data_IF_672594726769
#
_entry.id   IF_672594726769
#
_cell.length_a   1.000
_cell.length_b   1.000
_cell.length_c   1.000
_cell.angle_alpha   90.00
_cell.angle_beta   90.00
_cell.angle_gamma   90.00
#
_symmetry.space_group_name_H-M   'P 1'
#
loop_
_entity.id
_entity.type
_entity.pdbx_description
1 polymer ?
#
# COMPACT_ATOMS: atom_id res chain seq x y z
N UNK A 1 -19.47 -32.85 66.60
CA UNK A 1 -20.41 -32.61 65.55
C UNK A 1 -19.46 -31.36 64.57
N UNK A 2 -18.81 -31.78 63.02
CA UNK A 2 -18.47 -31.17 62.17
C UNK A 2 -18.24 -31.92 60.83
N UNK A 3 -19.00 -32.94 60.84
CA UNK A 3 -18.82 -33.66 59.63
C UNK A 3 -19.99 -33.88 58.40
N UNK A 4 -21.16 -33.45 59.02
CA UNK A 4 -22.26 -33.38 58.30
C UNK A 4 -22.57 -32.00 57.39
N UNK A 5 -21.57 -30.74 57.27
CA UNK A 5 -21.72 -29.84 56.62
C UNK A 5 -20.57 -29.47 55.09
N UNK A 6 -20.00 -30.65 55.09
CA UNK A 6 -18.36 -30.47 54.32
C UNK A 6 -19.12 -31.76 53.09
N UNK A 7 -20.06 -32.24 52.89
CA UNK A 7 -20.79 -32.77 51.61
C UNK A 7 -21.26 -32.19 50.35
N UNK A 8 -22.19 -31.09 51.50
CA UNK A 8 -23.30 -30.27 50.65
C UNK A 8 -22.49 -29.22 49.59
N UNK A 9 -21.44 -28.83 49.62
CA UNK A 9 -20.53 -28.18 48.95
C UNK A 9 -20.29 -28.41 47.05
N UNK A 10 -19.86 -29.85 48.29
CA UNK A 10 -19.20 -30.70 46.68
C UNK A 10 -19.88 -31.06 45.56
N UNK A 11 -21.50 -31.37 46.12
CA UNK A 11 -22.73 -31.54 45.13
C UNK A 11 -23.20 -30.40 44.21
N UNK A 12 -22.48 -29.39 44.59
CA UNK A 12 -23.35 -28.53 44.13
C UNK A 12 -21.93 -27.94 42.82
N UNK A 13 -20.93 -28.18 42.92
CA UNK A 13 -19.98 -27.91 42.14
C UNK A 13 -19.66 -28.68 41.03
N UNK A 14 -20.11 -30.46 41.04
CA UNK A 14 -20.49 -31.41 39.94
C UNK A 14 -21.77 -31.16 39.44
N UNK A 15 -23.24 -30.55 39.72
CA UNK A 15 -24.26 -29.94 38.88
C UNK A 15 -23.83 -28.75 38.31
N UNK A 16 -23.07 -27.89 37.96
CA UNK A 16 -23.16 -26.54 37.29
C UNK A 16 -21.44 -27.44 36.24
N UNK A 17 -20.85 -28.53 35.96
CA UNK A 17 -20.32 -28.66 35.46
C UNK A 17 -21.39 -29.41 33.96
N UNK A 18 -22.44 -29.54 34.10
CA UNK A 18 -23.32 -30.34 33.24
C UNK A 18 -23.94 -29.69 32.38
N UNK A 19 -24.00 -28.36 32.75
CA UNK A 19 -24.75 -27.41 31.80
C UNK A 19 -24.08 -26.59 31.10
N UNK A 20 -23.05 -26.73 30.59
CA UNK A 20 -21.99 -25.94 29.78
C UNK A 20 -21.75 -26.75 28.27
N UNK A 21 -21.96 -27.76 27.92
CA UNK A 21 -21.48 -28.35 26.69
C UNK A 21 -22.90 -28.41 25.67
N UNK A 22 -23.44 -27.52 25.08
CA UNK A 22 -24.45 -27.38 23.80
C UNK A 22 -23.08 -27.50 22.76
N UNK A 23 -23.15 -29.26 22.46
CA UNK A 23 -22.69 -29.89 21.32
C UNK A 23 -23.88 -29.28 20.23
N UNK A 24 -22.99 -28.19 19.56
CA UNK A 24 -23.56 -28.10 18.09
C UNK A 24 -23.87 -29.15 17.33
N UNK A 25 -25.41 -29.88 17.77
CA UNK A 25 -25.76 -30.28 16.83
C UNK A 25 -25.45 -30.28 15.43
N UNK A 26 -24.55 -31.03 14.92
CA UNK A 26 -24.45 -30.83 13.70
C UNK A 26 -25.70 -31.32 12.81
N UNK A 27 -26.79 -30.73 12.51
CA UNK A 27 -27.78 -31.89 11.84
C UNK A 27 -27.57 -32.98 10.97
N UNK A 28 -27.49 -33.85 11.53
CA UNK A 28 -27.12 -34.87 10.47
C UNK A 28 -28.37 -35.46 9.93
N UNK A 29 -28.14 -34.52 8.88
CA UNK A 29 -28.63 -35.59 7.52
C UNK A 29 -28.73 -36.33 7.28
N UNK A 30 -29.89 -37.18 7.80
CA UNK A 30 -30.17 -38.22 8.16
C UNK A 30 -30.62 -38.73 5.99
N UNK A 31 -29.65 -39.00 5.56
CA UNK A 31 -29.90 -39.43 3.96
C UNK A 31 -30.22 -40.83 3.35
N UNK A 32 -31.69 -40.82 3.86
CA UNK A 32 -32.81 -41.88 3.35
C UNK A 32 -32.80 -42.13 2.45
N UNK A 33 -31.79 -42.58 1.13
CA UNK A 33 -31.75 -43.28 -0.16
C UNK A 33 -30.85 -44.31 -0.23
N UNK A 34 -31.17 -45.44 -0.52
CA UNK A 34 -30.04 -46.59 -0.78
C UNK A 34 -29.21 -46.18 -2.25
N UNK A 35 -29.12 -44.61 -2.52
CA UNK A 35 -28.22 -44.50 -3.78
C UNK A 35 -27.01 -44.11 -2.78
N UNK A 36 -26.04 -44.91 -3.32
CA UNK A 36 -24.46 -44.65 -2.62
C UNK A 36 -24.09 -43.59 -2.27
N UNK A 37 -23.47 -42.64 -1.53
CA UNK A 37 -22.48 -42.05 -1.69
C UNK A 37 -21.55 -41.92 -1.82
N UNK A 38 -21.49 -41.36 -2.91
CA UNK A 38 -19.93 -41.16 -3.97
C UNK A 38 -19.22 -39.89 -2.64
N UNK A 39 -18.55 -39.97 -2.51
CA UNK A 39 -17.82 -39.16 -1.80
C UNK A 39 -16.98 -38.65 -2.95
N UNK A 40 -17.07 -38.09 -3.73
CA UNK A 40 -16.06 -37.42 -4.66
C UNK A 40 -15.00 -36.91 -3.54
N UNK A 41 -13.81 -37.06 -3.66
CA UNK A 41 -12.93 -36.35 -2.53
C UNK A 41 -12.26 -35.67 -4.17
N UNK A 42 -12.25 -34.43 -4.22
CA UNK A 42 -11.12 -33.64 -4.74
C UNK A 42 -10.47 -33.36 -4.40
N UNK A 43 -9.31 -33.72 -4.68
CA UNK A 43 -8.14 -34.06 -4.14
C UNK A 43 -7.49 -32.05 -4.25
N UNK A 44 -6.71 -32.06 -3.31
CA UNK A 44 -6.05 -30.32 -3.74
C UNK A 44 -5.05 -30.35 -4.85
N UNK A 45 -5.21 -29.28 -5.49
CA UNK A 45 -4.55 -29.00 -7.51
C UNK A 45 -2.81 -28.97 -7.11
N UNK A 46 -2.78 -28.60 -5.73
CA UNK A 46 -1.66 -28.40 -5.01
C UNK A 46 -0.72 -28.26 -3.78
N UNK A 47 0.29 -28.63 -3.06
CA UNK A 47 0.86 -28.42 -1.92
C UNK A 47 1.55 -27.41 -1.78
N UNK A 48 2.02 -26.22 -2.95
CA UNK A 48 3.02 -24.91 -2.73
C UNK A 48 1.86 -23.92 -2.80
N UNK A 49 2.34 -22.96 -1.91
CA UNK A 49 1.63 -21.60 -1.39
C UNK A 49 1.89 -20.93 -2.71
N UNK A 50 1.17 -20.18 -3.05
CA UNK A 50 0.55 -19.25 -3.61
C UNK A 50 1.47 -17.76 -4.09
N UNK A 51 1.87 -16.70 -4.90
CA UNK A 51 2.29 -15.76 -4.46
C UNK A 51 1.54 -14.65 -4.79
N UNK A 52 1.00 -13.51 -4.00
CA UNK A 52 0.16 -12.37 -4.33
C UNK A 52 0.73 -11.64 -3.83
N UNK A 53 0.61 -10.16 -5.01
CA UNK A 53 1.15 -8.95 -4.98
C UNK A 53 -0.01 -7.87 -5.24
N UNK A 54 -0.10 -6.59 -5.45
CA UNK A 54 -0.93 -5.52 -6.15
C UNK A 54 -0.37 -5.80 -7.46
N UNK A 55 -1.75 -5.74 -8.23
CA UNK A 55 -1.63 -5.09 -9.85
C UNK A 55 -2.78 -4.30 -9.99
N UNK A 56 -2.47 -3.52 -11.37
CA UNK A 56 -3.09 -2.39 -11.86
C UNK A 56 -2.74 -1.33 -11.84
N UNK A 57 -3.21 -0.01 -12.74
CA UNK A 57 -2.37 1.50 -12.07
C UNK A 57 -3.50 1.97 -10.49
N UNK A 58 -1.84 1.97 -9.49
CA UNK A 58 -2.80 2.43 -7.95
C UNK A 58 -3.02 4.10 -8.71
N UNK A 59 -4.42 4.25 -7.64
CA UNK A 59 -4.88 5.67 -7.39
C UNK A 59 -4.83 6.30 -6.17
N UNK A 60 -4.92 7.52 -5.98
CA UNK A 60 -4.51 8.07 -4.26
C UNK A 60 -3.50 8.19 -4.24
N UNK A 61 -2.62 8.74 -4.48
CA UNK A 61 -1.18 8.61 -4.15
C UNK A 61 -0.09 7.66 -4.43
N UNK A 62 -0.50 6.38 -5.23
CA UNK A 62 0.24 5.13 -5.37
C UNK A 62 -0.57 3.83 -3.87
N UNK A 63 -1.14 4.27 -3.26
CA UNK A 63 -1.83 3.48 -2.17
C UNK A 63 -3.01 2.49 -2.49
N UNK A 64 -3.59 2.94 -3.21
CA UNK A 64 -5.12 2.23 -3.11
C UNK A 64 -5.07 1.99 -4.60
N UNK A 65 -5.31 0.09 -4.49
CA UNK A 65 -5.00 -0.76 -5.82
C UNK A 65 -6.60 -1.32 -6.58
N UNK A 66 -6.69 -1.36 -8.13
CA UNK A 66 -7.76 -2.12 -7.89
C UNK A 66 -7.64 -3.48 -8.38
N UNK A 67 -6.36 -4.21 -8.30
CA UNK A 67 -6.41 -5.26 -8.85
C UNK A 67 -5.44 -6.29 -7.93
N UNK A 68 -5.34 -7.26 -7.59
CA UNK A 68 -4.75 -8.21 -7.27
C UNK A 68 -3.49 -9.14 -8.02
N UNK A 69 -2.83 -9.34 -8.14
CA UNK A 69 -1.47 -10.33 -9.15
C UNK A 69 -1.59 -11.86 -8.27
N UNK A 70 -1.85 -12.79 -8.58
CA UNK A 70 -1.36 -13.87 -7.97
C UNK A 70 -0.45 -15.17 -8.62
N UNK A 71 0.26 -15.38 -8.99
CA UNK A 71 1.43 -16.34 -9.08
C UNK A 71 1.54 -17.17 -9.02
N UNK A 72 2.73 -18.36 -9.28
CA UNK A 72 2.29 -19.38 -9.09
C UNK A 72 2.09 -20.24 -9.16
N UNK A 73 0.92 -20.32 -10.03
CA UNK A 73 -0.27 -21.18 -9.94
C UNK A 73 0.03 -22.47 -10.97
N UNK A 74 -0.06 -23.58 -10.20
CA UNK A 74 0.50 -24.97 -10.65
C UNK A 74 -0.17 -25.46 -11.84
N UNK A 75 -0.47 -25.82 -12.92
CA UNK A 75 -0.33 -26.50 -13.84
C UNK A 75 -1.68 -27.40 -13.72
N UNK A 76 -1.94 -27.96 -12.56
CA UNK A 76 -2.69 -28.83 -11.82
C UNK A 76 -4.50 -28.12 -11.26
N UNK A 77 -4.25 -27.17 -11.11
CA UNK A 77 -4.78 -25.60 -10.48
C UNK A 77 -5.42 -24.99 -11.50
N UNK A 78 -5.13 -24.53 -12.90
CA UNK A 78 -5.15 -24.03 -13.93
C UNK A 78 -6.51 -24.40 -14.43
N UNK A 79 -7.45 -23.21 -14.45
CA UNK A 79 -8.78 -23.92 -15.74
C UNK A 79 -9.81 -24.04 -14.23
N UNK A 80 -9.29 -24.29 -12.97
CA UNK A 80 -10.25 -24.37 -11.63
C UNK A 80 -10.84 -23.09 -11.22
N UNK A 81 -12.20 -22.87 -10.57
CA UNK A 81 -12.28 -21.65 -10.14
C UNK A 81 -11.87 -21.01 -9.20
N UNK A 82 -11.31 -20.24 -9.05
CA UNK A 82 -10.35 -19.32 -7.79
C UNK A 82 -10.93 -18.09 -7.82
N UNK A 83 -11.39 -18.22 -6.26
CA UNK A 83 -11.73 -17.30 -5.61
C UNK A 83 -10.71 -16.26 -4.57
N UNK A 84 -11.14 -15.41 -4.59
CA UNK A 84 -9.97 -14.21 -3.69
C UNK A 84 -10.42 -13.03 -2.94
N UNK A 85 -9.56 -13.03 -1.75
CA UNK A 85 -10.45 -12.26 -0.91
C UNK A 85 -9.10 -11.36 -0.21
N UNK A 86 -9.12 -9.79 -0.39
CA UNK A 86 -7.94 -9.37 0.54
C UNK A 86 -8.60 -9.01 1.84
N UNK A 87 -8.42 -9.40 2.60
CA UNK A 87 -8.10 -9.25 4.19
C UNK A 87 -7.24 -7.76 5.29
N UNK A 88 -8.23 -7.65 5.71
CA UNK A 88 -7.06 -6.40 6.69
C UNK A 88 -7.03 -6.76 8.27
N UNK A 89 -6.99 -5.70 9.39
CA UNK A 89 -7.18 -6.55 10.48
C UNK A 89 -8.18 -7.03 10.98
N UNK A 90 -8.19 -7.96 11.98
CA UNK A 90 -9.82 -8.19 12.51
C UNK A 90 -10.34 -9.46 11.44
N UNK A 91 -9.85 -9.54 10.29
CA UNK A 91 -10.23 -10.20 9.36
C UNK A 91 -11.14 -9.48 8.15
N UNK A 92 -11.40 -8.78 8.75
CA UNK A 92 -11.91 -7.86 7.85
C UNK A 92 -11.91 -7.85 5.99
N UNK A 93 -12.50 -8.34 4.89
CA UNK A 93 -13.10 -8.10 3.85
C UNK A 93 -12.50 -6.90 3.38
N UNK A 94 -11.51 -6.38 2.62
CA UNK A 94 -11.13 -5.04 2.40
C UNK A 94 -11.73 -5.13 0.70
N UNK A 95 -10.93 -6.70 -0.18
CA UNK A 95 -11.70 -6.46 -1.91
C UNK A 95 -11.60 -7.95 -1.83
N UNK A 96 -12.70 -8.39 -3.04
CA UNK A 96 -12.96 -9.91 -3.66
C UNK A 96 -12.70 -9.95 -4.73
N UNK A 97 -12.36 -10.86 -5.84
CA UNK A 97 -12.30 -11.40 -6.46
C UNK A 97 -12.76 -12.88 -7.37
N UNK A 98 -13.53 -13.27 -8.63
CA UNK A 98 -13.52 -14.50 -8.60
C UNK A 98 -12.83 -14.59 -10.26
N UNK A 99 -12.11 -15.47 -10.52
CA UNK A 99 -11.73 -16.13 -12.40
C UNK A 99 -11.03 -17.38 -12.16
N UNK A 100 -10.93 -18.02 -13.40
CA UNK A 100 -10.41 -19.30 -14.08
C UNK A 100 -9.36 -18.86 -14.57
N UNK A 101 -7.80 -19.06 -13.72
CA UNK A 101 -7.04 -18.86 -14.25
C UNK A 101 -6.34 -20.03 -15.50
N UNK A 102 -6.16 -19.31 -16.52
CA UNK A 102 -5.76 -20.14 -17.59
C UNK A 102 -3.91 -20.40 -17.85
N UNK A 103 -3.65 -19.47 -17.12
CA UNK A 103 -1.64 -19.51 -17.52
C UNK A 103 -1.20 -19.78 -15.55
N UNK A 104 0.06 -19.25 -15.11
CA UNK A 104 0.72 -19.49 -14.10
C UNK A 104 0.64 -18.33 -13.11
N UNK A 105 0.16 -17.10 -14.13
CA UNK A 105 -0.24 -15.79 -13.31
C UNK A 105 -1.88 -15.54 -14.02
N UNK A 106 -2.08 -14.98 -12.53
CA UNK A 106 -3.40 -14.39 -13.56
C UNK A 106 -3.63 -12.94 -12.61
N UNK A 107 -4.12 -11.82 -13.07
CA UNK A 107 -4.83 -10.93 -12.27
C UNK A 107 -6.32 -10.91 -12.03
N UNK A 108 -6.96 -10.78 -10.81
CA UNK A 108 -7.71 -10.52 -10.40
C UNK A 108 -8.44 -9.05 -10.30
N UNK A 109 -9.32 -8.87 -10.83
CA UNK A 109 -9.94 -7.19 -10.22
C UNK A 109 -10.93 -7.34 -9.28
N UNK A 110 -10.45 -6.71 -8.20
CA UNK A 110 -10.62 -6.80 -7.00
C UNK A 110 -11.60 -5.40 -6.62
N UNK A 111 -11.79 -4.67 -7.56
CA UNK A 111 -12.34 -2.94 -6.57
C UNK A 111 -11.00 -2.69 -6.03
N UNK A 112 -11.38 -1.34 -5.23
CA UNK A 112 -10.13 -0.47 -4.70
C UNK A 112 -10.16 -1.02 -3.29
N UNK A 113 -8.68 -1.50 -3.08
CA UNK A 113 -8.16 -1.70 -1.40
C UNK A 113 -7.09 -0.74 -1.40
N UNK A 114 -6.43 -0.52 -0.32
CA UNK A 114 -5.59 0.19 0.59
C UNK A 114 -4.58 -0.86 0.48
N UNK A 115 -3.46 -0.55 -0.31
CA UNK A 115 -2.65 -1.99 0.18
C UNK A 115 -1.92 -2.00 1.32
N UNK A 116 -1.31 -0.58 2.60
CA UNK A 116 -1.21 -1.04 3.52
C UNK A 116 -1.92 -1.44 4.75
N UNK A 117 -2.89 -1.20 4.21
CA UNK A 117 -4.42 -2.36 5.35
C UNK A 117 -4.35 -3.71 5.07
N UNK A 118 -3.39 -4.09 3.88
CA UNK A 118 -3.45 -5.43 3.86
C UNK A 118 -3.09 -6.27 4.93
N UNK A 119 -3.23 -7.52 5.79
CA UNK A 119 -2.77 -8.02 6.89
C UNK A 119 -2.43 -9.58 5.94
N UNK A 120 -3.42 -9.83 4.90
CA UNK A 120 -3.27 -11.71 3.97
C UNK A 120 -4.20 -11.35 2.81
N UNK A 121 -3.84 -12.24 2.43
CA UNK A 121 -4.57 -12.81 1.14
C UNK A 121 -5.00 -13.73 1.30
N UNK A 122 -6.29 -14.23 0.67
CA UNK A 122 -6.37 -15.80 1.36
C UNK A 122 -7.12 -16.49 -0.62
N UNK A 123 -6.44 -17.01 -0.84
CA UNK A 123 -6.76 -17.83 -1.97
C UNK A 123 -7.57 -19.36 -1.52
N UNK A 124 -8.96 -19.09 -2.50
CA UNK A 124 -9.64 -20.79 -2.68
C UNK A 124 -9.62 -21.13 -4.04
N UNK A 125 -9.49 -22.33 -4.60
CA UNK A 125 -9.12 -23.44 -5.60
C UNK A 125 -10.32 -24.39 -5.78
N UNK A 126 -11.14 -24.27 -6.16
CA UNK A 126 -12.12 -25.58 -6.47
C UNK A 126 -12.54 -25.62 -4.88
N UNK A 127 -13.07 -24.80 -4.15
CA UNK A 127 -12.95 -25.33 -2.49
C UNK A 127 -11.88 -25.61 -1.74
N UNK A 128 -11.06 -25.19 -2.13
CA UNK A 128 -9.66 -25.67 -0.90
C UNK A 128 -9.01 -24.52 -0.98
N UNK A 129 -8.73 -24.01 0.39
CA UNK A 129 -7.92 -22.93 0.69
C UNK A 129 -6.67 -23.23 0.75
N UNK A 130 -5.51 -22.27 -0.13
CA UNK A 130 -4.39 -22.60 -0.46
C UNK A 130 -3.26 -21.44 0.30
N UNK A 131 -2.46 -21.14 1.32
CA UNK A 131 -1.67 -20.22 1.47
C UNK A 131 -1.30 -19.67 0.89
N UNK A 132 -1.23 -18.18 1.07
CA UNK A 132 -0.52 -17.26 0.05
C UNK A 132 0.38 -16.27 0.74
N UNK A 133 1.30 -15.85 0.16
CA UNK A 133 2.45 -15.01 0.72
C UNK A 133 1.80 -13.50 0.23
N UNK A 134 1.56 -12.82 0.59
CA UNK A 134 1.38 -11.41 0.63
C UNK A 134 2.72 -10.58 0.62
N UNK A 135 3.01 -9.93 -0.79
CA UNK A 135 3.51 -9.19 -0.64
C UNK A 135 3.37 -7.67 -1.09
N UNK A 136 3.11 -6.82 -0.12
CA UNK A 136 3.18 -5.65 -0.39
C UNK A 136 3.81 -4.81 -1.27
N UNK A 137 3.56 -3.87 -2.29
CA UNK A 137 4.24 -3.16 -2.95
C UNK A 137 5.14 -2.32 -2.09
N UNK A 138 6.15 -2.26 -2.21
CA UNK A 138 7.16 -1.17 -1.69
C UNK A 138 6.16 -0.05 -1.74
N UNK A 139 6.02 0.79 -0.16
CA UNK A 139 5.46 1.60 0.13
C UNK A 139 5.79 2.82 -1.63
N UNK A 140 4.43 3.36 -1.76
CA UNK A 140 4.82 4.55 -3.08
C UNK A 140 5.38 5.12 -2.82
N UNK A 141 6.63 5.29 -3.22
CA UNK A 141 8.11 5.97 -2.63
C UNK A 141 8.42 4.89 -0.78
N UNK A 142 9.26 4.31 -0.62
CA UNK A 142 10.01 3.85 0.66
C UNK A 142 10.32 4.98 0.80
N UNK A 143 10.70 5.84 0.31
CA UNK A 143 11.04 7.35 0.88
C UNK A 143 10.22 7.97 -0.24
N UNK A 144 10.03 9.40 0.24
CA UNK A 144 9.22 10.50 0.29
C UNK A 144 9.20 11.32 -1.16
N UNK A 145 9.54 10.49 -1.96
CA UNK A 145 9.74 10.23 -3.41
C UNK A 145 8.88 9.23 -4.21
N UNK A 146 8.42 9.55 -5.10
CA UNK A 146 8.22 8.69 -6.20
C UNK A 146 8.35 9.45 -7.41
N UNK A 147 8.47 8.22 -8.88
CA UNK A 147 8.77 8.51 -9.95
C UNK A 147 8.10 7.97 -10.86
N UNK A 148 7.17 9.06 -12.09
CA UNK A 148 6.96 8.45 -12.92
C UNK A 148 7.20 8.81 -14.56
N UNK A 149 7.54 7.66 -15.45
CA UNK A 149 8.22 8.21 -16.46
C UNK A 149 6.46 8.88 -17.68
N UNK A 150 6.67 9.92 -18.61
CA UNK A 150 5.52 10.66 -19.16
C UNK A 150 6.19 11.08 -19.82
N UNK A 151 5.20 10.54 -20.91
CA UNK A 151 5.21 10.68 -22.59
C UNK A 151 5.20 12.01 -22.86
N UNK A 152 5.35 12.25 -24.25
CA UNK A 152 5.57 13.79 -24.75
C UNK A 152 3.96 14.76 -24.74
N UNK A 153 2.90 13.82 -24.90
CA UNK A 153 1.69 14.47 -24.64
C UNK A 153 1.23 14.42 -23.15
N UNK A 154 2.05 14.53 -22.06
CA UNK A 154 1.90 14.98 -20.89
C UNK A 154 1.26 13.37 -19.89
N UNK A 155 0.94 12.46 -20.93
CA UNK A 155 0.75 10.61 -19.66
C UNK A 155 1.49 9.86 -19.31
N UNK A 156 0.99 9.72 -18.28
CA UNK A 156 1.80 8.62 -17.51
C UNK A 156 2.13 7.09 -18.02
N UNK A 157 3.21 6.42 -18.30
CA UNK A 157 3.28 5.52 -18.96
C UNK A 157 4.07 4.58 -17.70
N UNK A 158 4.14 3.10 -18.51
CA UNK A 158 4.61 2.35 -17.92
C UNK A 158 6.63 1.99 -17.81
N UNK A 159 7.13 3.21 -18.36
CA UNK A 159 8.61 2.80 -18.29
C UNK A 159 8.96 3.21 -16.98
N UNK A 160 10.60 2.59 -17.18
CA UNK A 160 11.03 2.77 -15.37
C UNK A 160 11.40 4.49 -15.47
N UNK A 161 11.37 4.72 -14.38
CA UNK A 161 11.44 6.34 -13.54
C UNK A 161 12.05 6.03 -12.25
N UNK A 162 12.76 6.43 -12.15
CA UNK A 162 14.03 6.28 -10.85
C UNK A 162 14.48 7.77 -10.19
N UNK A 163 14.21 7.99 -8.91
CA UNK A 163 14.67 9.21 -8.47
C UNK A 163 15.88 9.38 -7.66
N UNK A 164 16.85 9.90 -7.60
CA UNK A 164 18.30 9.44 -6.67
C UNK A 164 18.26 10.99 -6.24
N UNK A 165 17.97 11.03 -4.73
CA UNK A 165 18.63 12.05 -4.25
C UNK A 165 20.53 12.77 -4.05
N UNK A 166 20.52 13.49 -4.69
CA UNK A 166 21.99 14.05 -5.01
C UNK A 166 22.43 14.79 -3.84
N UNK A 167 21.85 15.66 -3.40
CA UNK A 167 22.06 16.30 -2.18
C UNK A 167 20.94 16.71 -0.95
N UNK A 168 21.12 17.26 0.05
CA UNK A 168 20.16 17.86 0.81
C UNK A 168 20.77 19.08 1.39
N UNK A 169 20.09 19.71 2.12
CA UNK A 169 20.71 21.36 2.95
C UNK A 169 19.16 21.53 3.53
N UNK A 170 19.24 21.33 5.54
CA UNK A 170 19.10 21.49 5.61
C UNK A 170 19.72 22.71 6.75
N UNK A 171 18.59 23.44 7.17
CA UNK A 171 18.70 24.77 8.30
C UNK A 171 17.71 25.22 9.06
N UNK A 172 17.30 26.03 10.06
CA UNK A 172 16.62 26.45 11.05
C UNK A 172 16.95 27.84 11.18
N UNK A 173 15.92 28.55 11.16
CA UNK A 173 15.66 29.85 11.22
C UNK A 173 15.03 30.22 12.56
N UNK A 174 15.27 31.25 13.18
CA UNK A 174 14.36 31.67 14.02
C UNK A 174 14.05 33.09 13.60
N UNK A 175 12.52 33.38 14.47
CA UNK A 175 11.98 35.11 14.11
C UNK A 175 12.37 35.62 14.53
N UNK A 176 12.55 35.33 16.27
CA UNK A 176 13.04 36.65 17.49
C UNK A 176 14.74 36.86 17.33
N UNK A 177 15.42 37.28 17.85
CA UNK A 177 16.57 37.46 18.16
C UNK A 177 17.14 36.73 19.59
N UNK A 178 18.07 35.88 19.37
CA UNK A 178 18.58 35.06 20.18
C UNK A 178 17.76 33.53 20.27
N UNK A 179 16.91 33.50 19.00
CA UNK A 179 16.52 31.83 18.72
C UNK A 179 15.13 31.98 19.55
N UNK A 180 14.30 32.97 20.35
CA UNK A 180 13.08 33.34 20.83
C UNK A 180 11.97 32.59 19.46
N UNK A 181 11.48 32.09 19.93
CA UNK A 181 9.56 31.86 19.08
C UNK A 181 9.90 30.51 18.31
N UNK A 182 8.67 29.92 17.73
CA UNK A 182 8.86 28.79 17.06
C UNK A 182 9.55 28.84 15.90
N UNK A 183 10.53 27.77 15.94
CA UNK A 183 11.09 27.49 14.62
C UNK A 183 10.69 27.46 13.12
N UNK A 184 11.66 28.31 12.18
CA UNK A 184 11.08 28.03 10.68
C UNK A 184 12.47 26.61 10.07
N UNK A 185 11.97 25.87 9.34
CA UNK A 185 12.42 24.76 9.33
C UNK A 185 12.96 25.28 7.37
N UNK A 186 14.07 24.90 6.85
CA UNK A 186 14.49 25.49 5.40
C UNK A 186 15.01 23.71 4.92
N UNK A 187 14.66 23.31 3.99
CA UNK A 187 15.40 22.37 2.98
C UNK A 187 15.04 22.52 1.69
N UNK A 188 16.50 22.63 1.05
CA UNK A 188 17.06 22.17 -0.15
C UNK A 188 17.44 21.14 -0.47
N UNK A 189 16.81 20.50 -1.94
CA UNK A 189 16.73 19.27 -2.32
C UNK A 189 17.92 19.10 -3.90
N UNK A 190 18.37 18.13 -3.99
CA UNK A 190 18.93 18.13 -5.37
C UNK A 190 19.11 17.14 -5.79
N UNK A 191 18.20 16.40 -6.48
CA UNK A 191 18.16 15.16 -7.44
C UNK A 191 17.92 14.46 -8.84
N UNK A 192 18.25 13.52 -9.07
CA UNK A 192 18.81 13.33 -10.45
C UNK A 192 17.42 11.91 -10.64
N UNK A 193 16.80 11.94 -11.89
CA UNK A 193 15.91 11.36 -12.46
C UNK A 193 16.24 10.25 -13.37
N UNK A 194 16.12 9.02 -13.70
CA UNK A 194 16.77 8.16 -14.28
C UNK A 194 15.55 7.54 -15.20
N UNK A 195 15.24 7.99 -16.51
CA UNK A 195 14.19 7.16 -17.23
C UNK A 195 14.32 7.31 -18.83
N UNK A 196 14.04 6.42 -19.39
CA UNK A 196 14.48 6.34 -20.61
C UNK A 196 12.99 7.71 -21.62
N UNK A 197 12.22 8.39 -21.20
CA UNK A 197 11.34 9.19 -21.62
C UNK A 197 11.76 10.79 -21.56
N UNK A 198 10.70 11.71 -22.35
CA UNK A 198 10.90 12.82 -22.69
C UNK A 198 10.94 13.84 -21.60
N UNK A 199 9.77 12.86 -20.50
CA UNK A 199 9.56 13.83 -19.26
C UNK A 199 8.89 12.99 -18.03
N UNK A 200 9.29 13.62 -16.88
CA UNK A 200 9.20 12.80 -15.71
C UNK A 200 8.10 13.38 -15.17
N UNK A 201 7.10 12.99 -14.11
CA UNK A 201 6.83 13.54 -13.08
C UNK A 201 6.96 13.09 -11.51
N UNK A 202 7.70 13.51 -10.60
CA UNK A 202 8.26 13.34 -9.24
C UNK A 202 6.82 13.55 -8.46
N UNK A 203 6.63 12.77 -7.23
CA UNK A 203 6.10 13.65 -6.41
C UNK A 203 6.64 13.38 -5.26
N UNK A 204 6.81 15.06 -4.19
CA UNK A 204 7.19 15.01 -3.23
C UNK A 204 6.55 14.44 -1.53
N UNK A 205 6.35 13.62 -0.72
CA UNK A 205 6.10 14.04 0.39
C UNK A 205 6.84 14.52 1.36
N UNK A 206 6.59 15.97 2.01
CA UNK A 206 6.86 16.32 2.33
C UNK A 206 7.00 16.37 4.17
N UNK A 207 5.70 15.87 4.54
CA UNK A 207 5.65 15.34 5.72
C UNK A 207 6.18 13.79 6.17
N UNK A 208 7.10 13.15 5.15
CA UNK A 208 7.94 11.65 5.17
C UNK A 208 9.06 12.47 6.02
N UNK A 209 9.50 12.12 7.17
CA UNK A 209 10.37 12.11 8.36
C UNK A 209 11.76 11.23 7.84
N UNK A 210 11.33 9.85 7.12
CA UNK A 210 12.31 9.40 6.71
C UNK A 210 13.40 9.55 5.77
N UNK A 211 12.84 10.65 4.95
CA UNK A 211 13.70 10.20 3.56
C UNK A 211 14.46 11.91 3.44
N UNK A 212 13.97 12.49 4.21
CA UNK A 212 14.58 13.98 4.00
C UNK A 212 14.84 14.40 5.57
N UNK A 213 16.52 14.62 6.52
CA UNK A 213 16.76 15.09 7.38
C UNK A 213 16.36 16.47 7.48
N UNK A 214 14.98 16.61 8.62
CA UNK A 214 14.76 18.02 8.81
C UNK A 214 13.12 18.60 8.02
N UNK A 215 12.50 16.52 7.13
CA UNK A 215 11.17 17.04 6.84
C UNK A 215 10.35 16.80 8.19
N UNK A 216 9.08 16.82 8.29
CA UNK A 216 8.07 16.60 9.32
C UNK A 216 6.91 17.71 9.39
N UNK A 217 6.88 18.89 8.67
CA UNK A 217 6.25 19.88 8.33
C UNK A 217 5.97 20.22 7.32
N UNK A 218 4.56 20.81 6.99
CA UNK A 218 3.49 21.47 6.14
C UNK A 218 4.41 22.07 5.27
N UNK A 219 4.73 22.51 4.51
CA UNK A 219 5.48 24.14 3.60
C UNK A 219 4.38 24.36 3.27
N UNK A 220 4.89 26.45 3.81
CA UNK A 220 3.84 27.25 3.02
C UNK A 220 4.79 27.97 1.82
N UNK A 221 5.88 27.74 1.56
CA UNK A 221 6.66 27.66 0.42
C UNK A 221 7.02 26.60 -0.64
N UNK A 222 6.91 26.19 -1.85
CA UNK A 222 7.38 25.49 -2.47
C UNK A 222 8.12 26.14 -3.92
N UNK A 223 9.23 26.56 -3.93
CA UNK A 223 10.44 26.83 -5.23
C UNK A 223 10.85 25.79 -6.08
N UNK A 224 11.28 26.63 -7.28
CA UNK A 224 12.05 25.50 -8.10
C UNK A 224 13.49 26.52 -8.12
N UNK A 225 14.48 25.61 -7.79
CA UNK A 225 16.11 26.14 -8.60
C UNK A 225 16.02 25.94 -9.82
N UNK A 226 15.92 25.05 -10.74
CA UNK A 226 16.72 24.54 -12.06
C UNK A 226 15.36 23.67 -12.73
N UNK A 227 15.00 24.16 -13.79
CA UNK A 227 14.06 22.92 -14.87
C UNK A 227 13.22 22.16 -14.19
N UNK A 228 12.37 22.07 -13.20
CA UNK A 228 11.88 22.19 -12.40
C UNK A 228 10.30 22.73 -12.67
N UNK A 229 9.21 22.18 -12.72
CA UNK A 229 7.82 22.86 -13.07
C UNK A 229 6.89 22.34 -11.73
N UNK A 230 5.76 23.14 -11.36
CA UNK A 230 4.82 22.50 -10.77
C UNK A 230 4.39 21.63 -12.24
N UNK A 231 4.17 20.60 -11.62
CA UNK A 231 2.69 19.06 -12.47
C UNK A 231 1.31 19.95 -13.04
N UNK A 232 0.50 20.15 -13.92
CA UNK A 232 -0.73 20.95 -14.27
C UNK A 232 -1.48 20.50 -13.10
N UNK A 233 -1.84 18.93 -13.04
CA UNK A 233 -3.01 18.48 -12.27
C UNK A 233 -2.84 18.77 -11.15
N UNK A 234 -1.76 19.61 -10.45
CA UNK A 234 -0.91 19.44 -9.16
C UNK A 234 -1.86 21.13 -8.38
N UNK A 235 -2.49 21.03 -7.41
CA UNK A 235 -2.93 22.07 -6.88
C UNK A 235 -1.93 22.40 -5.34
N UNK A 236 -1.34 23.78 -5.25
CA UNK A 236 -1.07 23.94 -3.75
C UNK A 236 -1.35 23.76 -2.67
N UNK A 237 -3.09 23.44 -2.48
CA UNK A 237 -4.10 23.23 -1.41
C UNK A 237 -3.28 21.98 -1.22
N UNK A 238 -2.61 20.95 -1.79
CA UNK A 238 -2.61 19.26 -1.77
C UNK A 238 -0.98 19.33 -1.22
N UNK A 239 -0.48 20.66 -0.22
CA UNK A 239 0.62 20.33 0.51
C UNK A 239 0.19 19.34 1.81
N UNK A 240 1.08 18.47 2.26
CA UNK A 240 2.33 18.68 2.36
C UNK A 240 2.95 17.60 0.97
N UNK A 241 1.91 16.93 0.44
CA UNK A 241 2.74 16.51 -1.20
C UNK A 241 2.73 17.58 -2.26
N UNK A 242 3.60 17.48 -2.85
CA UNK A 242 4.08 18.46 -3.64
C UNK A 242 4.34 17.50 -5.04
N UNK A 243 4.02 17.53 -6.38
CA UNK A 243 3.99 17.05 -7.75
C UNK A 243 4.55 17.77 -8.62
N UNK A 244 5.70 17.44 -9.39
CA UNK A 244 6.79 18.45 -9.75
C UNK A 244 7.30 17.24 -11.34
N UNK A 245 7.22 17.90 -12.30
CA UNK A 245 7.26 17.87 -13.60
C UNK A 245 8.60 18.24 -14.09
N UNK A 246 9.20 17.50 -15.11
CA UNK A 246 10.66 18.42 -15.55
C UNK A 246 9.40 19.50 -16.87
N UNK A 247 10.26 20.58 -16.57
CA UNK A 247 10.58 22.01 -17.42
C UNK A 247 10.66 21.44 -19.18
N UNK A 248 10.52 22.49 -19.82
CA UNK A 248 10.55 22.45 -21.32
C UNK A 248 11.56 23.05 -21.63
N UNK A 249 12.61 22.14 -22.09
CA UNK A 249 14.20 22.53 -21.95
C UNK A 249 15.29 21.43 -23.44
N UNK A 250 16.11 22.38 -24.16
CA UNK A 250 17.13 20.93 -25.03
C UNK A 250 17.55 19.99 -24.30
N UNK A 251 17.18 19.13 -25.05
CA UNK A 251 17.71 17.29 -25.41
C UNK A 251 18.70 16.49 -24.13
N UNK A 252 18.18 15.42 -23.66
CA UNK A 252 19.28 14.46 -23.06
C UNK A 252 20.22 14.75 -22.31
N UNK A 253 20.25 13.76 -21.47
CA UNK A 253 21.69 14.25 -20.53
C UNK A 253 21.67 14.73 -18.91
N UNK A 254 20.54 15.72 -19.00
CA UNK A 254 20.42 16.44 -17.68
C UNK A 254 18.98 16.05 -16.87
N UNK A 255 18.59 15.39 -16.32
CA UNK A 255 17.37 15.19 -15.61
C UNK A 255 17.63 14.86 -13.80
N UNK A 256 18.29 16.32 -13.99
CA UNK A 256 18.56 16.52 -12.60
C UNK A 256 17.48 17.89 -12.18
N UNK A 257 17.28 18.17 -11.22
CA UNK A 257 16.16 18.86 -10.46
C UNK A 257 16.62 19.52 -9.00
N UNK A 258 16.26 20.73 -8.67
CA UNK A 258 16.25 21.22 -7.29
C UNK A 258 14.88 21.58 -7.07
N UNK A 259 14.45 21.30 -5.68
CA UNK A 259 13.16 22.07 -4.93
C UNK A 259 13.60 22.52 -3.51
N UNK A 260 13.33 23.84 -3.61
CA UNK A 260 13.19 24.23 -1.75
C UNK A 260 11.97 24.40 -1.37
N UNK A 261 11.64 24.26 0.09
CA UNK A 261 10.16 24.24 0.95
C UNK A 261 10.91 24.86 1.75
N UNK A 262 9.72 25.76 2.73
CA UNK A 262 10.04 26.30 3.94
C UNK A 262 8.95 26.30 4.48
N UNK A 263 8.65 26.66 6.00
CA UNK A 263 7.50 26.77 6.69
C UNK A 263 7.67 28.79 6.99
N UNK A 264 8.65 29.30 6.18
CA UNK A 264 8.90 30.60 6.82
C UNK A 264 7.93 30.99 5.53
N UNK A 265 7.19 32.15 6.15
CA UNK A 265 5.99 32.99 5.07
C UNK A 265 6.80 34.24 4.76
N UNK A 266 7.94 33.67 4.59
CA UNK A 266 8.48 35.92 3.68
C UNK A 266 9.72 35.05 2.70
N UNK A 267 10.36 33.89 2.90
CA UNK A 267 11.54 33.35 2.69
C UNK A 267 11.68 32.67 1.07
N UNK A 268 12.39 32.92 0.05
CA UNK A 268 12.42 32.22 -1.29
C UNK A 268 13.34 31.80 -1.46
N UNK A 269 14.14 32.13 -1.06
CA UNK A 269 16.01 31.33 -1.31
C UNK A 269 15.99 31.69 -2.91
N UNK A 270 15.85 32.52 -3.23
CA UNK A 270 16.28 32.73 -4.88
C UNK A 270 15.79 32.07 -5.99
N UNK A 271 14.58 31.26 -5.75
CA UNK A 271 14.29 30.33 -6.33
C UNK A 271 13.01 30.65 -6.98
N UNK A 272 12.36 30.12 -8.20
CA UNK A 272 11.09 30.53 -8.36
C UNK A 272 10.07 30.07 -7.95
N UNK A 273 8.98 30.72 -7.88
CA UNK A 273 7.60 30.17 -6.80
C UNK A 273 7.07 29.37 -7.35
N UNK A 274 6.74 28.23 -6.74
CA UNK A 274 5.70 26.82 -7.41
C UNK A 274 4.58 26.92 -6.79
N UNK A 275 4.73 26.80 -5.28
CA UNK A 275 3.70 27.30 -4.27
C UNK A 275 3.87 28.30 -3.38
N UNK A 276 2.78 29.22 -3.26
CA UNK A 276 3.28 30.20 -2.25
C UNK A 276 2.08 29.88 -0.58
#
# INVERSE_FOLDING_TARGET
MKVKQMVIAAVFLWLLAIAGISNANAAQLTVLTPNKLVLITANKCATASLATTVSGTPSSGGTVYPAVLLSNIPVACQGLLTELWVHGAGGTVLASATATPAAATQVFATGNYTAANVTSVVVRVNGWVFPTTWTAPPPPGGNGLTCKAVNNGGNTTNAACTVTITGVSHWISYPGAWGVGTPYEHVYLSFEVTTNQNRWEVTFDFSDTTTFPGSGFTPTYVGDGYNVIKAPTYSCSSLPTFVAWKGAGNVSGQNNGNIFWTNHPTTTNGTVQLCP
#
